data_IF_796814394646
#
_entry.id   IF_796814394646
#
_cell.length_a   1.000
_cell.length_b   1.000
_cell.length_c   1.000
_cell.angle_alpha   90.00
_cell.angle_beta   90.00
_cell.angle_gamma   90.00
#
_symmetry.space_group_name_H-M   'P 1'
#
loop_
_entity.id
_entity.type
_entity.pdbx_description
1 polymer ?
#
# COMPACT_ATOMS: atom_id res chain seq x y z
N UNK A 1 -14.16 -110.74 25.79
CA UNK A 1 -14.98 -111.13 26.27
C UNK A 1 -15.99 -110.17 25.08
N UNK A 2 -16.31 -110.41 23.57
CA UNK A 2 -17.11 -109.53 23.25
C UNK A 2 -18.89 -109.60 23.47
N UNK A 3 -19.44 -108.69 23.31
CA UNK A 3 -21.31 -108.72 23.20
C UNK A 3 -22.02 -107.19 22.62
N UNK A 4 -21.43 -107.70 21.05
CA UNK A 4 -22.63 -107.17 19.67
C UNK A 4 -24.06 -106.79 20.05
N UNK A 5 -24.57 -105.99 19.38
CA UNK A 5 -25.06 -104.62 18.74
C UNK A 5 -26.12 -103.91 18.91
N UNK A 6 -26.32 -103.01 17.71
CA UNK A 6 -27.87 -102.26 17.87
C UNK A 6 -26.82 -101.04 16.76
N UNK A 7 -27.55 -101.24 15.30
CA UNK A 7 -27.07 -100.21 14.71
C UNK A 7 -28.55 -99.38 13.76
N UNK A 8 -28.15 -98.50 13.22
CA UNK A 8 -28.93 -97.83 11.92
C UNK A 8 -29.70 -96.84 12.84
N UNK A 9 -29.98 -95.81 12.67
CA UNK A 9 -30.48 -94.37 12.62
C UNK A 9 -30.02 -94.06 11.03
N UNK A 10 -31.19 -94.25 10.66
CA UNK A 10 -30.43 -94.03 9.02
C UNK A 10 -29.69 -92.44 8.95
N UNK A 11 -28.88 -92.67 7.58
CA UNK A 11 -28.31 -91.42 7.08
C UNK A 11 -28.64 -92.05 5.30
N UNK A 12 -29.71 -91.92 5.14
CA UNK A 12 -29.65 -91.35 3.66
C UNK A 12 -30.31 -89.79 3.63
N UNK A 13 -29.50 -88.80 2.59
CA UNK A 13 -29.05 -88.14 1.85
C UNK A 13 -30.05 -87.82 1.09
N UNK A 14 -30.54 -86.22 1.21
CA UNK A 14 -29.88 -85.27 -0.41
C UNK A 14 -31.44 -84.29 -0.13
N UNK A 15 -31.10 -82.99 -0.25
CA UNK A 15 -30.32 -82.31 -1.18
C UNK A 15 -30.33 -80.81 -0.64
N UNK A 16 -29.66 -79.91 -0.35
CA UNK A 16 -29.56 -78.53 -1.19
C UNK A 16 -31.01 -77.61 -0.85
N UNK A 17 -31.22 -76.74 -0.08
CA UNK A 17 -31.17 -75.28 -0.25
C UNK A 17 -30.85 -74.47 1.11
N UNK A 18 -29.42 -73.76 0.74
CA UNK A 18 -29.02 -72.59 1.59
C UNK A 18 -30.46 -71.65 1.57
N UNK A 19 -31.08 -71.45 2.43
CA UNK A 19 -32.05 -70.28 3.04
C UNK A 19 -30.78 -69.39 3.74
N UNK A 20 -30.54 -68.37 2.30
CA UNK A 20 -29.53 -66.98 2.67
C UNK A 20 -30.41 -66.55 3.53
N UNK A 21 -30.41 -66.17 5.19
CA UNK A 21 -30.91 -65.12 5.90
C UNK A 21 -30.01 -63.76 5.22
N UNK A 22 -31.13 -63.32 5.34
CA UNK A 22 -31.20 -61.92 4.37
C UNK A 22 -29.96 -60.99 5.25
N UNK A 23 -28.92 -60.71 4.73
CA UNK A 23 -27.79 -59.38 4.68
C UNK A 23 -28.66 -58.16 6.00
N UNK A 24 -29.26 -57.75 6.55
CA UNK A 24 -29.87 -56.46 6.94
C UNK A 24 -28.59 -55.73 6.69
N UNK A 25 -29.43 -54.54 5.36
CA UNK A 25 -28.29 -53.42 5.60
C UNK A 25 -27.93 -52.43 6.21
N UNK A 26 -27.15 -52.49 6.14
CA UNK A 26 -26.62 -51.16 7.13
C UNK A 26 -27.39 -50.09 7.03
N UNK A 27 -27.53 -49.13 8.13
CA UNK A 27 -29.00 -48.19 8.08
C UNK A 27 -28.03 -47.11 7.21
N UNK A 28 -28.97 -46.39 5.92
CA UNK A 28 -28.85 -45.29 4.85
C UNK A 28 -28.05 -44.80 6.23
N UNK A 29 -27.26 -43.32 5.29
CA UNK A 29 -26.16 -42.70 5.32
C UNK A 29 -27.34 -41.09 6.37
N UNK A 30 -27.39 -41.15 7.47
CA UNK A 30 -28.70 -39.85 7.95
C UNK A 30 -28.44 -38.86 6.45
N UNK A 31 -29.31 -38.96 6.07
CA UNK A 31 -29.73 -37.22 4.59
C UNK A 31 -29.43 -36.11 5.75
N UNK A 32 -28.09 -35.80 5.22
CA UNK A 32 -27.63 -34.45 6.12
C UNK A 32 -29.14 -33.26 6.06
N UNK A 33 -29.69 -32.75 6.42
CA UNK A 33 -30.90 -31.64 6.20
C UNK A 33 -30.54 -30.69 5.33
N UNK A 34 -31.35 -30.31 4.43
CA UNK A 34 -30.76 -29.36 2.99
C UNK A 34 -30.75 -28.05 3.44
N UNK A 35 -31.04 -27.80 4.72
CA UNK A 35 -31.17 -26.54 4.73
C UNK A 35 -29.45 -26.23 5.60
N UNK A 36 -28.65 -27.16 5.93
CA UNK A 36 -27.15 -27.08 6.20
C UNK A 36 -26.16 -26.92 5.25
N UNK A 37 -26.75 -27.42 3.33
CA UNK A 37 -26.21 -27.37 2.45
C UNK A 37 -26.37 -26.23 2.22
N UNK A 38 -27.40 -25.37 2.23
CA UNK A 38 -28.11 -24.06 1.63
C UNK A 38 -27.35 -22.92 2.74
N UNK A 39 -27.47 -23.26 3.95
CA UNK A 39 -26.70 -22.13 4.47
C UNK A 39 -24.99 -21.91 4.45
N UNK A 40 -24.21 -23.11 4.07
CA UNK A 40 -22.87 -23.09 3.73
C UNK A 40 -22.31 -22.35 2.40
N UNK A 41 -23.44 -22.83 1.66
CA UNK A 41 -23.53 -21.92 -0.03
C UNK A 41 -23.84 -20.25 0.27
N UNK A 42 -24.92 -20.29 1.28
CA UNK A 42 -25.27 -18.46 1.56
C UNK A 42 -23.81 -18.06 1.85
N UNK A 43 -23.42 -18.51 2.99
CA UNK A 43 -22.29 -18.23 3.92
C UNK A 43 -21.24 -17.54 2.94
N UNK A 44 -21.03 -18.73 1.91
CA UNK A 44 -19.72 -18.65 1.10
C UNK A 44 -19.87 -17.30 -0.26
N UNK A 45 -20.98 -17.27 -0.91
CA UNK A 45 -21.69 -16.41 -1.60
C UNK A 45 -21.19 -14.87 -1.14
N UNK A 46 -21.89 -14.81 0.12
CA UNK A 46 -21.54 -13.81 1.28
C UNK A 46 -20.06 -13.05 1.42
N UNK A 47 -19.66 -14.48 1.90
CA UNK A 47 -17.91 -13.99 1.61
C UNK A 47 -17.15 -13.39 0.52
N UNK A 48 -17.69 -14.31 -0.28
CA UNK A 48 -17.24 -13.71 -1.68
C UNK A 48 -17.28 -12.48 -2.25
N UNK A 49 -18.78 -12.02 -2.19
CA UNK A 49 -19.17 -10.37 -2.12
C UNK A 49 -18.18 -9.69 -1.21
N UNK A 50 -18.12 -10.24 0.75
CA UNK A 50 -17.43 -9.30 0.93
C UNK A 50 -16.06 -9.04 0.72
N UNK A 51 -15.30 -10.15 -0.10
CA UNK A 51 -14.03 -9.98 -0.39
C UNK A 51 -14.23 -8.90 -1.42
N UNK A 52 -14.53 -9.28 -1.89
CA UNK A 52 -15.15 -8.49 -3.18
C UNK A 52 -14.95 -6.90 -3.49
N UNK A 53 -15.90 -6.80 -1.90
CA UNK A 53 -16.06 -5.50 -1.87
C UNK A 53 -15.17 -5.03 -0.93
N UNK A 54 -14.22 -5.69 0.26
CA UNK A 54 -13.04 -4.84 0.52
C UNK A 54 -11.94 -4.70 -0.31
N UNK A 55 -12.15 -5.68 -1.26
CA UNK A 55 -10.90 -5.43 -2.27
C UNK A 55 -11.08 -4.38 -3.62
N UNK A 56 -12.45 -4.48 -3.33
CA UNK A 56 -12.91 -2.67 -4.37
C UNK A 56 -12.63 -1.28 -3.17
N UNK A 57 -13.08 -1.37 -1.83
CA UNK A 57 -12.42 -0.53 -1.21
C UNK A 57 -11.45 -0.02 -0.90
N UNK A 58 -10.08 -1.18 -1.35
CA UNK A 58 -8.98 -1.18 -0.41
C UNK A 58 -7.90 -0.51 -1.71
N UNK A 59 -8.19 -1.19 -2.95
CA UNK A 59 -7.65 -0.55 -4.04
C UNK A 59 -8.54 1.03 -4.51
N UNK A 60 -9.52 1.80 -4.25
CA UNK A 60 -9.80 2.73 -4.12
C UNK A 60 -8.98 3.86 -3.38
N UNK A 61 -8.97 3.18 -1.46
CA UNK A 61 -8.17 3.46 -0.88
C UNK A 61 -6.50 3.86 -1.53
N UNK A 62 -6.00 2.95 -1.65
CA UNK A 62 -4.63 2.92 -2.67
C UNK A 62 -4.69 3.72 -3.46
N UNK A 63 -5.20 3.95 -4.05
CA UNK A 63 -5.14 5.10 -5.72
C UNK A 63 -5.68 5.79 -4.62
N UNK A 64 -6.30 6.45 -4.06
CA UNK A 64 -6.32 7.65 -3.33
C UNK A 64 -5.83 8.37 -2.44
N UNK A 65 -4.61 7.36 -2.24
CA UNK A 65 -3.54 7.50 -1.24
C UNK A 65 -2.26 7.86 -2.29
N UNK A 66 -2.07 7.07 -2.97
CA UNK A 66 -0.92 7.31 -4.21
C UNK A 66 -0.87 9.12 -5.09
N UNK A 67 -2.52 9.30 -5.60
CA UNK A 67 -2.86 10.42 -6.03
C UNK A 67 -2.46 11.71 -4.73
N UNK A 68 -2.92 11.34 -3.70
CA UNK A 68 -2.95 12.29 -2.48
C UNK A 68 -1.13 12.38 -2.10
N UNK A 69 -0.27 11.55 -2.21
CA UNK A 69 0.98 11.68 -2.32
C UNK A 69 2.35 12.54 -3.45
N UNK A 70 1.19 12.23 -4.67
CA UNK A 70 1.48 12.88 -5.98
C UNK A 70 1.52 14.67 -5.63
N UNK A 71 -0.09 14.43 -5.16
CA UNK A 71 -0.35 16.17 -5.36
C UNK A 71 0.58 16.53 -4.18
N UNK A 72 1.08 16.16 -2.91
CA UNK A 72 1.66 17.01 -2.06
C UNK A 72 3.23 16.86 -2.53
N UNK A 73 4.09 16.25 -3.42
CA UNK A 73 4.99 16.39 -3.87
C UNK A 73 5.15 17.61 -4.93
N UNK A 74 3.97 17.41 -5.85
CA UNK A 74 3.95 18.63 -6.69
C UNK A 74 3.42 19.78 -6.41
N UNK A 75 3.39 19.85 -5.15
CA UNK A 75 3.16 21.49 -4.45
C UNK A 75 3.80 22.09 -3.77
N UNK A 76 5.09 20.69 -3.27
CA UNK A 76 6.38 21.00 -2.34
C UNK A 76 7.00 21.05 -3.79
N UNK A 77 7.20 20.82 -4.77
CA UNK A 77 8.04 21.53 -5.75
C UNK A 77 8.00 22.35 -6.49
N UNK A 78 6.27 23.01 -6.44
CA UNK A 78 5.62 24.62 -6.85
C UNK A 78 6.50 25.37 -5.89
N UNK A 79 6.57 25.45 -5.16
CA UNK A 79 6.80 25.78 -3.50
C UNK A 79 8.44 25.93 -3.58
N UNK A 80 8.93 24.83 -3.56
CA UNK A 80 10.47 25.01 -3.51
C UNK A 80 10.74 26.10 -4.76
N UNK A 81 10.27 25.58 -6.45
CA UNK A 81 10.17 26.57 -7.46
C UNK A 81 10.07 28.25 -7.16
N UNK A 82 9.19 28.16 -6.42
CA UNK A 82 9.01 29.72 -6.00
C UNK A 82 9.78 30.04 -4.98
N UNK A 83 10.62 29.73 -4.30
CA UNK A 83 11.76 30.55 -3.01
C UNK A 83 12.66 30.13 -3.87
N UNK A 84 13.18 29.24 -4.88
CA UNK A 84 14.40 29.22 -5.67
C UNK A 84 14.37 30.77 -6.26
N UNK A 85 13.31 30.70 -7.32
CA UNK A 85 12.92 31.88 -8.38
C UNK A 85 12.97 33.45 -7.27
N UNK A 86 12.74 33.24 -5.60
CA UNK A 86 12.78 34.70 -5.20
C UNK A 86 13.71 35.20 -4.37
N UNK A 87 15.10 33.78 -4.02
CA UNK A 87 16.11 33.70 -3.97
C UNK A 87 17.16 34.42 -5.41
N UNK A 88 16.98 33.95 -6.27
CA UNK A 88 17.29 34.78 -7.43
C UNK A 88 17.03 35.95 -7.81
N UNK A 89 16.21 36.38 -7.63
CA UNK A 89 15.69 37.71 -8.25
C UNK A 89 16.69 38.44 -6.48
N UNK A 90 16.14 37.89 -5.19
CA UNK A 90 16.89 38.70 -4.48
C UNK A 90 18.48 38.99 -4.29
N UNK A 91 19.07 37.62 -4.94
CA UNK A 91 20.33 37.88 -5.42
C UNK A 91 20.72 38.79 -6.20
N UNK A 92 20.14 38.63 -7.62
CA UNK A 92 20.32 39.85 -8.53
C UNK A 92 20.15 41.23 -7.92
N UNK A 93 19.07 41.73 -6.97
CA UNK A 93 18.98 42.71 -6.79
C UNK A 93 19.79 43.35 -5.73
N UNK A 94 20.76 42.38 -4.82
CA UNK A 94 21.38 43.03 -4.37
C UNK A 94 23.05 43.26 -4.88
N UNK A 95 23.27 41.87 -6.02
CA UNK A 95 24.33 42.37 -7.03
C UNK A 95 24.16 44.29 -7.96
N UNK A 96 22.99 44.25 -8.16
CA UNK A 96 22.66 45.59 -8.79
C UNK A 96 22.90 46.30 -7.50
N UNK A 97 22.49 46.78 -5.86
CA UNK A 97 22.76 47.18 -5.14
C UNK A 97 24.32 47.61 -5.41
N UNK A 98 25.52 46.55 -5.15
CA UNK A 98 26.24 46.62 -5.55
C UNK A 98 27.12 47.50 -6.51
N UNK A 99 26.29 47.22 -7.30
CA UNK A 99 27.08 48.03 -9.06
C UNK A 99 26.79 49.01 -8.79
N UNK A 100 25.32 49.90 -7.93
CA UNK A 100 25.18 51.01 -7.73
C UNK A 100 25.94 51.90 -6.56
N UNK A 101 25.98 50.90 -6.29
CA UNK A 101 26.79 51.68 -4.74
C UNK A 101 28.92 51.27 -4.79
N UNK A 102 28.73 51.12 -6.20
CA UNK A 102 30.40 50.68 -6.31
C UNK A 102 30.88 52.06 -6.52
N UNK A 103 32.31 52.06 -5.34
CA UNK A 103 32.97 53.65 -5.60
C UNK A 103 33.57 53.83 -6.79
N UNK A 104 33.56 52.86 -7.94
CA UNK A 104 34.15 52.94 -9.14
C UNK A 104 33.17 54.49 -9.77
N UNK A 105 31.84 53.15 -9.70
CA UNK A 105 30.30 54.30 -9.98
C UNK A 105 30.66 55.95 -9.81
N UNK A 106 30.29 55.64 -8.55
CA UNK A 106 30.66 56.63 -7.65
C UNK A 106 31.27 58.04 -7.74
N UNK A 107 32.84 57.54 -7.95
CA UNK A 107 33.43 58.21 -8.28
C UNK A 107 33.41 58.91 -9.79
N UNK A 108 32.90 57.87 -10.62
CA UNK A 108 33.08 58.17 -12.03
C UNK A 108 31.61 59.18 -12.57
N UNK A 109 30.56 58.96 -11.58
CA UNK A 109 29.53 60.32 -11.66
C UNK A 109 30.18 62.02 -11.24
N UNK A 110 31.21 61.30 -9.96
CA UNK A 110 31.82 62.54 -9.47
C UNK A 110 32.92 63.50 -9.79
N UNK A 111 33.28 62.94 -10.90
CA UNK A 111 34.52 63.31 -12.14
C UNK A 111 33.46 64.17 -13.37
N UNK A 112 32.62 63.06 -14.08
CA UNK A 112 32.53 63.57 -14.88
C UNK A 112 30.98 63.63 -14.66
N UNK A 113 30.37 64.56 -14.10
CA UNK A 113 28.60 64.94 -13.69
C UNK A 113 29.07 65.58 -12.95
N UNK A 114 29.66 66.04 -12.16
CA UNK A 114 29.69 66.97 -10.84
C UNK A 114 30.89 67.65 -11.08
N UNK A 115 31.97 67.17 -12.24
CA UNK A 115 33.35 68.11 -11.61
C UNK A 115 34.48 67.87 -10.73
N UNK A 116 34.03 67.12 -9.74
CA UNK A 116 34.84 67.05 -8.76
C UNK A 116 36.17 66.39 -9.06
N UNK A 117 37.11 66.71 -8.01
CA UNK A 117 38.51 66.55 -8.28
C UNK A 117 38.84 65.73 -7.01
N UNK A 118 39.29 64.35 -7.31
CA UNK A 118 39.59 63.28 -6.05
C UNK A 118 40.77 63.80 -5.22
N UNK A 119 41.04 64.29 -3.91
CA UNK A 119 42.29 64.90 -3.34
C UNK A 119 43.26 64.14 -3.39
N UNK A 120 44.35 64.29 -3.33
CA UNK A 120 45.49 63.89 -3.62
C UNK A 120 46.21 62.96 -2.36
N UNK A 121 45.65 63.47 -0.99
CA UNK A 121 46.49 62.41 -0.07
C UNK A 121 44.60 62.01 0.89
N UNK A 122 44.95 61.17 1.50
CA UNK A 122 43.36 60.29 2.07
C UNK A 122 43.58 61.29 3.85
N UNK A 123 41.95 61.69 3.89
CA UNK A 123 41.58 62.24 5.06
C UNK A 123 42.57 61.83 6.15
N UNK A 124 42.86 62.73 7.42
CA UNK A 124 43.21 62.27 8.34
C UNK A 124 42.45 62.15 9.72
N UNK A 125 42.53 60.52 9.85
CA UNK A 125 40.87 61.12 11.67
C UNK A 125 41.94 61.75 12.70
N UNK A 126 41.35 63.11 13.00
CA UNK A 126 41.77 63.79 14.18
C UNK A 126 40.91 63.02 15.51
N UNK A 127 41.59 61.88 15.86
CA UNK A 127 40.83 61.47 17.57
C UNK A 127 40.88 62.33 18.50
N UNK A 128 39.51 62.58 18.89
CA UNK A 128 39.54 63.17 20.47
C UNK A 128 40.66 62.80 21.11
N UNK A 129 41.08 63.47 21.87
CA UNK A 129 42.00 63.30 23.78
C UNK A 129 41.26 63.26 24.64
#
# INVERSE_FOLDING_TARGET
MPSKPGPKSGNTGETMESEEQPVQPAPPPAKESPTLVKRRRLLNRWSIFALIFVSAVATVLYVSNVIAINRLLKETDTLRKSVDSIRIVNHSLRTEVYRLQSSERITRIATERLGMIPPPKAPTVLSPR
#
